data_IF_750338832467
#
_entry.id   IF_750338832467
#
_cell.length_a   1.000
_cell.length_b   1.000
_cell.length_c   1.000
_cell.angle_alpha   90.00
_cell.angle_beta   90.00
_cell.angle_gamma   90.00
#
_symmetry.space_group_name_H-M   'P 1'
#
loop_
_entity.id
_entity.type
_entity.pdbx_description
1 polymer ?
#
# COMPACT_ATOMS: atom_id res chain seq x y z
N UNK A 1 4.84 -11.02 13.52
CA UNK A 1 5.49 -9.99 12.95
C UNK A 1 4.30 -9.42 11.72
N UNK A 2 3.50 -10.15 10.74
CA UNK A 2 2.26 -9.18 9.59
C UNK A 2 1.43 -8.53 10.52
N UNK A 3 1.18 -9.25 11.82
CA UNK A 3 -0.12 -8.98 12.08
C UNK A 3 0.04 -7.72 13.01
N UNK A 4 1.13 -7.60 13.66
CA UNK A 4 1.45 -6.31 14.48
C UNK A 4 1.43 -5.38 13.37
N UNK A 5 1.98 -5.47 12.43
CA UNK A 5 2.22 -4.51 11.59
C UNK A 5 0.90 -3.69 11.40
N UNK A 6 -0.12 -4.62 10.83
CA UNK A 6 -1.40 -4.00 10.77
C UNK A 6 -2.20 -3.75 12.04
N UNK A 7 -1.89 -3.95 13.24
CA UNK A 7 -2.70 -3.24 14.45
C UNK A 7 -1.78 -1.97 14.85
N UNK A 8 -0.35 -1.55 14.12
CA UNK A 8 0.12 -0.56 14.57
C UNK A 8 -0.56 0.53 13.61
N UNK A 9 -1.15 0.02 12.40
CA UNK A 9 -1.36 1.12 11.38
C UNK A 9 -2.27 1.40 12.08
N UNK A 10 -3.21 0.66 12.22
CA UNK A 10 -4.46 0.68 13.02
C UNK A 10 -4.65 1.77 14.20
N UNK A 11 -4.01 1.72 15.18
CA UNK A 11 -3.62 1.89 16.31
C UNK A 11 -2.92 3.73 16.09
N UNK A 12 -2.45 3.92 15.44
CA UNK A 12 -1.66 5.14 15.17
C UNK A 12 -2.81 6.12 14.38
N UNK A 13 -3.49 5.50 13.15
CA UNK A 13 -4.34 6.15 12.68
C UNK A 13 -5.66 6.52 13.28
N UNK A 14 -6.19 5.90 14.40
CA UNK A 14 -7.04 6.08 14.58
C UNK A 14 -6.93 7.39 16.40
N UNK A 15 -6.27 8.06 16.64
CA UNK A 15 -5.61 9.12 17.71
C UNK A 15 -7.15 9.97 17.04
N UNK A 16 -7.55 10.15 18.76
CA UNK A 16 -8.39 11.61 18.75
C UNK A 16 -7.91 13.47 18.77
N UNK A 17 -6.30 12.78 18.97
CA UNK A 17 -5.65 14.74 19.19
C UNK A 17 -5.24 14.89 18.45
N UNK A 18 -4.62 13.68 17.56
CA UNK A 18 -4.02 14.38 16.12
C UNK A 18 -4.56 13.76 15.00
N UNK A 19 -4.65 14.02 13.82
CA UNK A 19 -4.94 13.51 12.30
C UNK A 19 -3.75 12.83 12.17
N UNK A 20 -3.30 11.36 11.43
CA UNK A 20 -2.54 10.81 11.13
C UNK A 20 -3.15 9.68 9.89
N UNK A 21 -2.57 10.56 8.83
CA UNK A 21 -2.62 9.38 7.37
C UNK A 21 -1.60 9.25 7.07
N UNK A 22 -1.80 7.66 6.75
CA UNK A 22 -0.82 6.87 6.18
C UNK A 22 -0.99 6.10 5.18
N UNK A 23 -0.04 6.58 4.03
CA UNK A 23 -0.50 6.07 2.49
C UNK A 23 0.57 4.77 1.85
N UNK A 24 -0.05 3.68 1.83
CA UNK A 24 1.12 2.79 1.54
C UNK A 24 0.81 2.42 0.24
N UNK A 25 1.88 2.48 -0.77
CA UNK A 25 1.14 2.06 -2.43
C UNK A 25 2.70 1.34 -2.78
N UNK A 26 2.19 0.21 -3.97
CA UNK A 26 3.46 -0.17 -4.35
C UNK A 26 3.49 0.25 -6.06
N UNK A 27 4.00 0.85 -6.75
CA UNK A 27 3.93 1.17 -7.94
C UNK A 27 4.96 0.08 -8.95
N UNK A 28 4.28 -0.72 -9.78
CA UNK A 28 4.50 -1.82 -10.52
C UNK A 28 4.38 -1.41 -12.02
N UNK A 29 5.63 -1.86 -12.55
CA UNK A 29 5.34 -1.63 -14.57
C UNK A 29 4.37 -2.29 -15.15
N UNK A 30 3.46 -1.70 -15.58
CA UNK A 30 2.09 -1.91 -16.67
C UNK A 30 2.45 -3.20 -17.18
N UNK A 31 1.54 -3.97 -17.11
CA UNK A 31 2.08 -6.02 -17.82
C UNK A 31 2.61 -6.47 -17.07
N UNK A 32 3.22 -6.04 -15.65
CA UNK A 32 3.98 -6.89 -14.87
C UNK A 32 2.97 -7.95 -14.23
N UNK A 33 3.29 -8.98 -14.45
CA UNK A 33 2.74 -10.27 -13.35
C UNK A 33 2.79 -10.30 -12.11
N UNK A 34 1.74 -10.07 -11.12
CA UNK A 34 1.73 -9.68 -10.05
C UNK A 34 1.12 -10.98 -9.43
N UNK A 35 2.03 -11.49 -8.22
CA UNK A 35 2.04 -12.79 -7.45
C UNK A 35 0.67 -12.47 -6.27
N UNK A 36 -0.44 -13.37 -7.08
CA UNK A 36 -1.40 -12.96 -5.95
C UNK A 36 -1.54 -12.61 -4.46
N UNK A 37 -0.57 -14.21 -4.15
CA UNK A 37 -0.61 -14.06 -2.34
C UNK A 37 -0.01 -12.80 -1.99
N UNK A 38 0.96 -11.68 -3.02
CA UNK A 38 2.07 -10.98 -2.73
C UNK A 38 0.96 -9.78 -2.63
N UNK A 39 0.10 -9.58 -3.40
CA UNK A 39 -0.80 -8.55 -3.57
C UNK A 39 -1.95 -8.91 -2.59
N UNK A 40 -2.66 -9.81 -2.28
CA UNK A 40 -3.39 -10.25 -0.79
C UNK A 40 -2.59 -9.44 0.63
N UNK A 41 -1.41 -10.22 0.61
CA UNK A 41 -0.82 -9.69 2.18
C UNK A 41 -0.46 -8.03 1.63
N UNK A 42 -0.14 -7.28 1.28
CA UNK A 42 -0.11 -5.93 0.78
C UNK A 42 -1.43 -5.63 1.14
N UNK A 43 -2.79 -5.40 0.61
CA UNK A 43 -3.83 -5.39 1.43
C UNK A 43 -4.26 -5.42 2.48
N UNK A 44 -4.07 -7.00 2.85
CA UNK A 44 -4.54 -7.05 4.03
C UNK A 44 -3.62 -6.56 5.24
N UNK A 45 -2.43 -7.03 4.90
CA UNK A 45 -1.59 -6.24 6.50
C UNK A 45 -1.23 -4.88 6.66
N UNK A 46 -0.99 -3.92 5.40
CA UNK A 46 -0.35 -2.70 5.16
C UNK A 46 -1.54 -1.91 4.65
N UNK A 47 -2.21 -2.24 4.61
CA UNK A 47 -3.59 -1.64 4.22
C UNK A 47 -2.80 -0.95 2.52
N UNK A 48 -2.21 -1.58 1.90
CA UNK A 48 -1.39 -0.81 0.45
C UNK A 48 -1.94 -1.00 -0.35
N UNK A 49 -2.53 -0.48 -1.42
CA UNK A 49 -2.35 -0.57 -3.25
C UNK A 49 -1.44 -1.45 -3.86
N UNK A 50 -1.60 -1.33 -5.02
CA UNK A 50 -0.57 -1.36 -6.13
C UNK A 50 -1.22 -1.17 -7.32
N UNK A 51 -0.19 -0.56 -8.17
CA UNK A 51 -0.38 0.96 -8.69
C UNK A 51 -0.11 0.07 -9.89
N UNK A 52 -0.52 -0.31 -11.54
CA UNK A 52 0.26 -0.34 -12.55
C UNK A 52 0.33 0.86 -13.02
N UNK A 53 1.71 1.20 -13.92
CA UNK A 53 2.45 2.65 -14.20
C UNK A 53 3.24 2.41 -15.22
N UNK A 54 3.06 3.24 -16.38
CA UNK A 54 4.49 2.91 -17.19
C UNK A 54 5.32 4.08 -17.00
N UNK A 55 6.40 3.49 -16.64
CA UNK A 55 7.77 4.17 -16.39
C UNK A 55 8.33 4.91 -17.39
N UNK A 56 7.78 4.25 -18.65
CA UNK A 56 8.68 4.81 -20.14
C UNK A 56 7.94 6.02 -20.53
N UNK A 57 6.59 6.17 -20.37
CA UNK A 57 5.92 7.44 -20.15
C UNK A 57 5.67 8.13 -18.90
N UNK A 58 6.88 9.11 -18.72
CA UNK A 58 6.64 9.84 -17.58
C UNK A 58 6.09 11.15 -18.93
N UNK A 59 4.87 11.44 -18.56
CA UNK A 59 3.86 12.34 -18.88
C UNK A 59 2.54 11.82 -18.86
N UNK A 60 1.77 12.73 -17.62
CA UNK A 60 1.85 14.31 -16.58
C UNK A 60 0.95 13.74 -15.52
N UNK A 61 1.05 14.21 -14.40
CA UNK A 61 0.21 14.30 -13.51
C UNK A 61 0.93 15.48 -12.74
#
# INVERSE_FOLDING_TARGET
MRGEVRNLILNLTSSRNFTLDIANAIWVREGAKQEKEYVETIRKYYRGEIREIDFLNRASS
#
